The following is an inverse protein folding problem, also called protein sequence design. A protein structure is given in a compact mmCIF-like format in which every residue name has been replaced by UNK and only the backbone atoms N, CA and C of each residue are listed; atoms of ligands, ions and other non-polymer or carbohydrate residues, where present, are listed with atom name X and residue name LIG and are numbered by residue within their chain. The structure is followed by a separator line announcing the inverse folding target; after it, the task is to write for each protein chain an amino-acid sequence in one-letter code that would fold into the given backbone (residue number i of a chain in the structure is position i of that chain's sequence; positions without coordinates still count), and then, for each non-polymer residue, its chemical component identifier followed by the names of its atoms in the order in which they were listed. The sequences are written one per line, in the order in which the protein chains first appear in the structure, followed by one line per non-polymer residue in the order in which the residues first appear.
data_IF_305454124981
#
_entry.id   IF_305454124981
#
_cell.length_a   1.000
_cell.length_b   1.000
_cell.length_c   1.000
_cell.angle_alpha   90.00
_cell.angle_beta   90.00
_cell.angle_gamma   90.00
#
_symmetry.space_group_name_H-M   'P 1'
#
loop_
_entity.id
_entity.type
_entity.pdbx_description
1 polymer ?
#
# COMPACT_ATOMS: atom_id res chain seq x y z
N UNK A 1 19.23 -14.25 -18.46
CA UNK A 1 17.87 -14.61 -18.17
C UNK A 1 16.76 -13.65 -17.29
N UNK A 2 16.10 -13.11 -18.59
CA UNK A 2 15.19 -12.38 -18.47
C UNK A 2 13.68 -12.40 -17.07
N UNK A 3 13.97 -11.84 -15.99
CA UNK A 3 12.70 -12.18 -15.12
C UNK A 3 11.55 -11.66 -15.75
N UNK A 4 11.08 -11.72 -16.44
CA UNK A 4 9.77 -11.36 -17.07
C UNK A 4 8.78 -11.01 -15.65
N UNK A 5 8.94 -9.80 -14.92
CA UNK A 5 8.21 -9.62 -13.71
C UNK A 5 6.61 -8.92 -14.45
N UNK A 6 5.98 -10.11 -13.93
CA UNK A 6 4.28 -10.05 -14.36
C UNK A 6 3.81 -8.74 -13.60
N UNK A 7 4.05 -7.74 -14.36
CA UNK A 7 3.09 -7.01 -13.93
C UNK A 7 1.64 -7.10 -14.44
N UNK A 8 0.73 -7.68 -13.20
CA UNK A 8 0.05 -7.85 -13.08
C UNK A 8 -1.32 -6.32 -13.82
N UNK A 9 -1.81 -6.79 -14.77
CA UNK A 9 -2.28 -5.43 -15.69
C UNK A 9 -3.07 -4.31 -14.29
N UNK A 10 -2.55 -3.72 -13.64
CA UNK A 10 -3.20 -2.66 -12.96
C UNK A 10 -3.86 -1.51 -13.76
N UNK A 11 -4.69 -2.03 -13.44
CA UNK A 11 -6.08 -0.28 -14.15
C UNK A 11 -5.29 0.80 -13.32
N UNK A 12 -4.83 1.60 -14.05
CA UNK A 12 -4.03 2.96 -13.80
C UNK A 12 -4.71 3.93 -13.27
N UNK A 13 -6.39 4.13 -14.08
CA UNK A 13 -7.44 4.65 -13.53
C UNK A 13 -7.87 4.64 -11.85
N UNK A 14 -8.15 3.69 -11.57
CA UNK A 14 -8.65 3.55 -9.90
C UNK A 14 -6.93 3.09 -8.87
N UNK A 15 -5.88 3.02 -9.22
CA UNK A 15 -4.83 3.08 -8.69
C UNK A 15 -3.65 4.33 -8.55
N UNK A 16 -3.70 5.07 -9.59
CA UNK A 16 -3.09 6.09 -10.08
C UNK A 16 -2.99 7.48 -9.58
N UNK A 17 -2.63 7.64 -8.79
CA UNK A 17 -2.98 9.24 -8.33
C UNK A 17 -1.86 10.62 -8.50
N UNK A 18 -2.41 11.76 -8.91
CA UNK A 18 -2.04 12.34 -9.61
C UNK A 18 -1.44 13.70 -8.22
N UNK A 19 -1.10 13.28 -7.01
CA UNK A 19 -0.81 14.06 -5.87
C UNK A 19 0.03 12.90 -5.21
N UNK A 20 1.12 13.71 -4.39
CA UNK A 20 1.80 12.70 -3.77
C UNK A 20 1.08 12.22 -2.22
N UNK A 21 0.82 11.04 -1.83
CA UNK A 21 -0.05 10.67 -0.82
C UNK A 21 0.70 10.40 0.50
N UNK A 22 0.51 10.69 1.61
CA UNK A 22 0.68 10.91 2.96
C UNK A 22 0.27 10.12 3.96
N UNK A 23 0.98 9.16 4.63
CA UNK A 23 -0.17 8.53 5.78
C UNK A 23 1.12 8.64 7.19
N UNK A 24 0.35 8.56 8.47
CA UNK A 24 1.57 8.50 9.27
C UNK A 24 1.82 6.59 9.56
N UNK A 25 0.81 6.12 8.77
CA UNK A 25 0.70 4.53 8.74
C UNK A 25 1.64 4.02 8.58
N UNK A 26 2.15 2.83 9.53
CA UNK A 26 3.61 2.35 9.65
C UNK A 26 3.57 1.29 8.31
N UNK A 27 2.46 1.01 7.36
CA UNK A 27 2.25 0.10 6.05
C UNK A 27 2.29 0.53 4.84
N UNK A 28 2.19 2.35 5.46
CA UNK A 28 2.02 3.10 4.10
C UNK A 28 3.11 3.25 3.30
N UNK A 29 3.23 2.70 1.99
CA UNK A 29 4.69 3.05 0.96
C UNK A 29 4.22 3.73 -0.03
N UNK A 30 4.40 4.31 -0.67
CA UNK A 30 4.43 5.43 -1.83
C UNK A 30 5.33 4.70 -3.07
N UNK A 31 5.08 4.70 -3.86
CA UNK A 31 6.06 4.29 -5.31
C UNK A 31 5.69 5.23 -6.35
N UNK A 32 6.20 6.19 -7.09
CA UNK A 32 6.65 7.02 -7.92
C UNK A 32 6.79 6.26 -9.47
N UNK A 33 5.83 6.21 -10.19
CA UNK A 33 6.12 5.56 -11.75
C UNK A 33 5.92 7.12 -12.91
N UNK A 34 6.10 7.39 -13.41
CA UNK A 34 6.31 8.42 -14.79
C UNK A 34 5.39 9.19 -14.38
N UNK A 35 5.48 10.09 -13.27
CA UNK A 35 5.41 11.18 -12.75
C UNK A 35 3.90 10.84 -11.95
N UNK A 36 3.19 9.43 -12.00
CA UNK A 36 2.24 9.07 -10.99
C UNK A 36 2.68 8.56 -10.05
N UNK A 37 1.81 8.80 -8.78
CA UNK A 37 1.94 7.81 -7.68
C UNK A 37 1.05 7.05 -7.37
N UNK A 38 1.46 5.50 -6.68
CA UNK A 38 1.27 4.35 -6.27
C UNK A 38 1.16 4.29 -4.93
N UNK A 39 0.08 3.34 -4.05
CA UNK A 39 0.28 3.37 -2.96
C UNK A 39 0.45 1.78 -2.44
N UNK A 40 1.20 1.19 -2.05
CA UNK A 40 1.47 -0.09 -1.68
C UNK A 40 0.76 -0.42 0.45
N UNK A 41 0.08 -0.78 0.38
CA UNK A 41 0.22 -1.71 1.87
C UNK A 41 0.73 -2.78 2.09
N UNK A 42 1.60 -2.28 2.65
CA UNK A 42 2.88 -3.57 3.31
C UNK A 42 1.95 -4.69 4.33
N UNK A 43 1.07 -4.50 5.01
CA UNK A 43 0.47 -5.10 5.72
C UNK A 43 -0.52 -6.15 5.01
N UNK A 44 -0.66 -6.11 3.84
CA UNK A 44 -1.34 -6.99 2.68
C UNK A 44 -0.98 -6.95 1.66
N UNK A 45 0.44 -6.60 1.75
CA UNK A 45 1.67 -6.90 0.98
C UNK A 45 1.19 -6.35 -0.63
N UNK A 46 0.02 -5.66 -1.44
CA UNK A 46 -0.60 -5.21 -1.87
C UNK A 46 -1.15 -4.07 -2.41
N UNK A 47 -0.83 -3.27 -4.06
CA UNK A 47 -1.45 -2.05 -3.91
C UNK A 47 -2.67 -1.49 -3.84
N UNK A 48 -2.82 -0.22 -3.22
CA UNK A 48 -4.29 0.45 -2.90
C UNK A 48 -5.01 1.03 -3.76
N UNK A 49 -6.44 0.87 -3.89
CA UNK A 49 -7.25 1.66 -4.88
C UNK A 49 -7.09 2.90 -4.08
N UNK A 50 -7.11 4.36 -5.20
CA UNK A 50 -7.77 5.57 -4.61
C UNK A 50 -8.02 6.06 -3.45
N UNK A 51 -9.63 5.00 -3.61
CA UNK A 51 -10.44 5.03 -2.37
C UNK A 51 -10.20 4.61 -1.21
N UNK A 52 -8.76 3.37 -1.08
CA UNK A 52 -8.67 3.16 0.27
C UNK A 52 -7.05 4.17 0.50
N UNK A 53 -6.32 4.74 -0.65
CA UNK A 53 -5.41 5.89 0.13
C UNK A 53 -5.94 6.67 0.50
N UNK A 54 -7.11 7.26 0.20
CA UNK A 54 -7.75 8.58 0.93
C UNK A 54 -8.28 7.87 2.56
N UNK A 55 -8.82 6.91 2.53
CA UNK A 55 -9.22 6.02 3.85
C UNK A 55 -7.72 6.00 4.65
N UNK A 56 -6.93 5.78 4.29
CA UNK A 56 -5.49 5.72 4.49
C UNK A 56 -4.71 6.75 5.28
N UNK A 57 -4.69 8.00 4.31
CA UNK A 57 -4.35 9.20 5.10
C UNK A 57 -5.58 9.73 6.33
N UNK A 58 -6.88 9.56 6.21
CA UNK A 58 -7.35 10.49 7.25
C UNK A 58 -8.09 8.90 8.51
N UNK A 59 -8.22 7.92 8.16
CA UNK A 59 -8.52 6.96 9.06
C UNK A 59 -7.72 5.85 9.13
N UNK A 60 -5.98 5.91 9.42
CA UNK A 60 -5.53 5.20 9.41
C UNK A 60 -5.33 4.05 10.48
N UNK A 61 -5.90 4.95 11.83
CA UNK A 61 -5.47 4.76 13.20
C UNK A 61 -6.95 3.25 13.50
N UNK A 62 -8.21 3.31 13.04
CA UNK A 62 -9.13 2.53 12.74
C UNK A 62 -8.93 1.42 11.57
N UNK A 63 -7.76 1.55 10.87
CA UNK A 63 -7.70 0.43 9.95
C UNK A 63 -7.51 -0.54 10.65
N UNK A 64 -8.30 -1.88 9.80
CA UNK A 64 -8.45 -3.31 10.27
C UNK A 64 -6.95 -4.12 9.99
N UNK A 65 -6.43 -3.51 8.63
CA UNK A 65 -5.15 -4.34 8.12
C UNK A 65 -3.89 -3.64 9.13
N UNK A 66 -4.00 -2.62 9.62
CA UNK A 66 -3.13 -1.84 10.26
C UNK A 66 -2.81 -2.80 12.04
N UNK A 67 -4.66 -2.95 12.13
CA UNK A 67 -4.45 -4.07 13.80
C UNK A 67 -3.78 -5.35 13.05
N UNK A 68 -4.19 -5.58 11.88
CA UNK A 68 -3.80 -7.20 11.92
C UNK A 68 -1.93 -7.60 11.35
N UNK A 69 -1.25 -6.43 10.71
CA UNK A 69 -0.27 -5.72 10.60
C UNK A 69 0.50 -5.95 12.21
N UNK A 70 0.76 -5.06 12.51
CA UNK A 70 0.62 -5.25 14.21
C UNK A 70 1.14 -6.70 14.41
N UNK A 71 -0.52 -6.90 14.61
CA UNK A 71 -0.50 -8.55 15.27
C UNK A 71 0.77 -9.38 14.22
N UNK A 72 0.76 -9.47 13.22
CA UNK A 72 1.36 -9.77 12.60
C UNK A 72 3.06 -10.28 12.49
N UNK A 73 3.44 -8.83 12.89
CA UNK A 73 5.13 -8.33 13.31
C UNK A 73 5.31 -8.72 14.39
N UNK A 74 4.41 -8.77 15.34
CA UNK A 74 4.78 -9.17 17.01
C UNK A 74 5.08 -10.74 16.94
N UNK A 75 4.30 -11.71 16.24
CA UNK A 75 4.60 -12.83 15.97
C UNK A 75 5.40 -13.88 15.50
N UNK A 76 6.61 -12.96 14.65
CA UNK A 76 7.64 -13.30 13.98
C UNK A 76 8.90 -13.43 14.96
N UNK A 77 8.80 -12.96 15.86
CA UNK A 77 10.18 -13.19 16.94
C UNK A 77 9.69 -14.54 17.89
N UNK A 78 9.82 -15.27 17.16
CA UNK A 78 9.99 -16.59 17.99
C UNK A 78 10.28 -17.47 16.58
N UNK A 79 10.99 -17.91 16.29
CA UNK A 79 11.76 -18.86 15.47
C UNK A 79 13.32 -18.66 15.13
#
# INVERSE_FOLDING_TARGET
MSKENKIKTVFEPIYMLSYKPSSECEFFSVLESNGNYYVRCRAIDSLITKSKVNKCENYWKDCPYRKLGLKSQRGFKEL
#
